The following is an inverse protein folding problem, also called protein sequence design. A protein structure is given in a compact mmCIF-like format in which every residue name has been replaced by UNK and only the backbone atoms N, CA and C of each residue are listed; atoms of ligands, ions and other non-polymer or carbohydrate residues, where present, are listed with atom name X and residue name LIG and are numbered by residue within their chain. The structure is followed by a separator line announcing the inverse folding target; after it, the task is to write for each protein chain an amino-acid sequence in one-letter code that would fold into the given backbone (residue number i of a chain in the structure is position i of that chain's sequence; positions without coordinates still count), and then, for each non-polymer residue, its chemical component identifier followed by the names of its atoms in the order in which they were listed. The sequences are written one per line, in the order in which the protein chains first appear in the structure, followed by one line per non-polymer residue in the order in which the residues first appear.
data_IF_087686160027
#
_entry.id   IF_087686160027
#
_cell.length_a   1.000
_cell.length_b   1.000
_cell.length_c   1.000
_cell.angle_alpha   90.00
_cell.angle_beta   90.00
_cell.angle_gamma   90.00
#
_symmetry.space_group_name_H-M   'P 1'
#
loop_
_entity.id
_entity.type
_entity.pdbx_description
1 polymer ?
#
# COMPACT_ATOMS: atom_id res chain seq x y z
N UNK A 1 -37.73 19.56 25.11
CA UNK A 1 -37.22 20.41 23.97
C UNK A 1 -36.19 20.49 24.39
N UNK A 2 -35.17 20.98 25.11
CA UNK A 2 -33.75 20.91 25.57
C UNK A 2 -33.16 19.58 25.54
N UNK A 3 -33.54 18.69 26.67
CA UNK A 3 -33.14 17.08 26.74
C UNK A 3 -33.15 16.32 25.16
N UNK A 4 -33.74 16.59 24.79
CA UNK A 4 -34.15 16.01 23.21
C UNK A 4 -33.34 16.58 22.17
N UNK A 5 -33.05 17.90 22.08
CA UNK A 5 -32.41 18.91 21.61
C UNK A 5 -30.85 17.85 21.80
N UNK A 6 -29.73 17.93 23.07
CA UNK A 6 -29.09 17.69 23.09
C UNK A 6 -28.64 15.93 23.08
N UNK A 7 -29.93 15.40 23.13
CA UNK A 7 -29.61 13.68 23.25
C UNK A 7 -29.73 13.40 21.57
N UNK A 8 -30.32 14.26 20.78
CA UNK A 8 -30.04 14.19 19.08
C UNK A 8 -28.75 15.08 18.63
N UNK A 9 -27.88 15.87 19.31
CA UNK A 9 -26.80 16.28 18.98
C UNK A 9 -26.29 15.41 19.21
N UNK A 10 -25.78 14.48 20.67
CA UNK A 10 -25.09 13.64 21.20
C UNK A 10 -24.84 12.40 19.94
N UNK A 11 -26.13 11.84 19.54
CA UNK A 11 -26.49 10.66 18.60
C UNK A 11 -25.99 11.06 17.22
N UNK A 12 -25.98 12.67 16.38
CA UNK A 12 -25.66 12.94 15.56
C UNK A 12 -24.11 13.09 15.43
N UNK A 13 -23.33 13.59 16.54
CA UNK A 13 -21.76 13.24 16.97
C UNK A 13 -21.37 11.94 16.99
N UNK A 14 -21.78 11.20 17.45
CA UNK A 14 -21.46 9.54 17.26
C UNK A 14 -21.50 8.85 16.34
N UNK A 15 -21.97 9.10 15.10
CA UNK A 15 -22.68 8.91 13.66
C UNK A 15 -21.68 9.79 12.98
N UNK A 16 -21.10 11.03 13.05
CA UNK A 16 -20.17 11.09 12.22
C UNK A 16 -18.98 10.76 11.76
N UNK A 17 -18.37 11.37 10.79
CA UNK A 17 -17.18 10.79 9.99
C UNK A 17 -16.05 10.89 10.96
N UNK A 18 -15.81 11.83 11.73
CA UNK A 18 -14.88 12.49 12.38
C UNK A 18 -14.39 11.73 13.87
N UNK A 19 -15.91 11.68 14.60
CA UNK A 19 -16.15 10.66 15.39
C UNK A 19 -15.38 9.40 15.42
N UNK A 20 -15.90 8.87 14.17
CA UNK A 20 -15.09 7.40 14.26
C UNK A 20 -13.85 7.41 13.59
N UNK A 21 -13.64 8.25 13.25
CA UNK A 21 -12.45 8.68 12.71
C UNK A 21 -11.24 8.56 13.88
N UNK A 22 -11.54 9.68 14.85
CA UNK A 22 -10.91 10.15 16.26
C UNK A 22 -10.91 8.80 17.19
N UNK A 23 -12.32 7.72 17.00
CA UNK A 23 -12.22 6.61 17.74
C UNK A 23 -10.99 5.32 16.81
N UNK A 24 -10.54 5.51 15.68
CA UNK A 24 -10.14 4.34 15.46
C UNK A 24 -8.75 4.95 15.48
N UNK A 25 -8.19 6.05 15.39
CA UNK A 25 -6.91 6.99 16.20
C UNK A 25 -6.92 6.33 17.49
N UNK A 26 -7.72 6.28 18.27
CA UNK A 26 -7.02 6.26 19.81
C UNK A 26 -7.39 4.48 19.73
N UNK A 27 -7.87 4.28 19.19
CA UNK A 27 -7.64 2.60 19.32
C UNK A 27 -6.14 1.98 19.07
N UNK A 28 -5.47 2.55 17.53
CA UNK A 28 -4.47 2.55 17.27
C UNK A 28 -3.45 3.40 18.02
N UNK A 29 -3.50 4.34 18.96
CA UNK A 29 -2.78 4.21 20.05
C UNK A 29 -2.59 3.50 21.30
N UNK A 30 -3.63 2.57 21.46
CA UNK A 30 -4.35 1.85 22.47
C UNK A 30 -3.43 0.09 22.13
N UNK A 31 -2.39 0.32 20.41
CA UNK A 31 -2.53 -1.06 19.81
C UNK A 31 -2.94 -1.74 19.50
N UNK A 32 -5.00 -1.87 19.16
CA UNK A 32 -5.64 -2.14 19.00
C UNK A 32 -6.18 -1.70 17.49
N UNK A 33 -5.23 -2.69 16.35
CA UNK A 33 -5.64 -2.57 15.29
C UNK A 33 -6.81 -3.11 15.00
N UNK A 34 -7.53 -4.06 15.57
CA UNK A 34 -8.63 -4.36 15.19
C UNK A 34 -10.30 -3.71 15.47
N UNK A 35 -9.87 -3.04 16.60
CA UNK A 35 -10.99 -2.12 16.72
C UNK A 35 -10.76 -0.59 16.12
N UNK A 36 -9.66 -0.39 15.23
CA UNK A 36 -9.27 0.68 14.71
C UNK A 36 -10.02 0.30 13.18
N UNK A 37 -9.21 -0.34 12.82
CA UNK A 37 -9.73 -1.00 11.72
C UNK A 37 -11.46 -0.91 11.52
N UNK A 38 -12.05 -1.35 12.14
CA UNK A 38 -13.74 -1.28 12.37
C UNK A 38 -14.01 0.09 12.31
N UNK A 39 -13.59 1.12 13.29
CA UNK A 39 -14.16 2.64 13.58
C UNK A 39 -13.70 3.41 11.60
N UNK A 40 -12.80 3.40 11.41
CA UNK A 40 -11.99 3.80 9.97
C UNK A 40 -13.13 3.23 9.35
N UNK A 41 -13.49 1.82 9.26
CA UNK A 41 -14.90 1.38 8.32
C UNK A 41 -16.19 2.24 8.58
N UNK A 42 -16.68 2.15 9.88
CA UNK A 42 -17.86 2.76 9.96
C UNK A 42 -17.67 4.80 9.72
N UNK A 43 -16.43 4.91 9.97
CA UNK A 43 -16.16 6.59 9.36
C UNK A 43 -16.27 6.83 7.62
N UNK A 44 -15.47 5.47 7.05
CA UNK A 44 -16.24 5.15 5.53
C UNK A 44 -17.05 5.05 4.71
N UNK A 45 -18.10 4.32 6.03
CA UNK A 45 -19.57 4.22 5.71
C UNK A 45 -20.15 5.34 5.46
N UNK A 46 -19.77 6.48 6.55
CA UNK A 46 -20.24 8.11 6.61
C UNK A 46 -19.88 8.83 5.08
N UNK A 47 -18.16 9.07 5.36
CA UNK A 47 -17.90 9.65 3.70
C UNK A 47 -16.75 8.69 3.13
N UNK A 48 -17.96 7.93 2.08
CA UNK A 48 -16.70 7.13 1.51
C UNK A 48 -15.49 7.27 0.95
N UNK A 49 -15.50 8.69 0.50
CA UNK A 49 -13.75 9.54 -0.08
C UNK A 49 -12.99 9.75 1.24
N UNK A 50 -13.39 10.11 2.42
CA UNK A 50 -12.51 10.30 2.88
C UNK A 50 -11.10 10.00 3.16
N UNK A 51 -10.49 10.74 2.85
CA UNK A 51 -8.94 10.39 2.87
C UNK A 51 -8.30 10.19 3.76
N UNK A 52 -7.92 10.00 4.86
CA UNK A 52 -7.82 10.28 6.50
C UNK A 52 -7.92 8.77 6.99
N UNK A 53 -9.26 7.88 6.57
CA UNK A 53 -9.71 7.37 7.02
C UNK A 53 -8.69 5.86 6.31
N UNK A 54 -9.35 6.25 4.84
CA UNK A 54 -8.38 5.04 3.84
C UNK A 54 -6.74 5.51 4.00
N UNK A 55 -6.09 6.43 4.44
CA UNK A 55 -4.69 6.69 4.52
C UNK A 55 -4.63 6.20 6.27
N UNK A 56 -5.05 5.85 7.08
CA UNK A 56 -4.92 5.23 8.70
C UNK A 56 -5.59 3.80 8.01
N UNK A 57 -5.84 3.16 7.30
CA UNK A 57 -6.24 1.67 7.04
C UNK A 57 -5.36 1.47 6.17
N UNK A 58 -4.61 2.07 5.33
CA UNK A 58 -3.37 1.60 4.29
C UNK A 58 -2.24 1.46 5.19
N UNK A 59 -2.45 2.03 6.41
CA UNK A 59 -1.12 2.17 7.35
C UNK A 59 -1.43 0.95 8.05
N UNK A 60 -2.42 0.23 8.59
CA UNK A 60 -2.61 -1.27 9.11
C UNK A 60 -2.47 -2.24 7.93
N UNK A 61 -2.97 -1.91 6.85
CA UNK A 61 -2.48 -2.71 6.02
C UNK A 61 -1.27 -2.74 5.41
N UNK A 62 -0.64 -2.06 5.60
CA UNK A 62 0.91 -1.59 5.10
C UNK A 62 1.89 -2.76 6.26
N UNK A 63 1.36 -2.73 7.82
CA UNK A 63 1.95 -3.28 8.99
C UNK A 63 1.57 -4.87 8.80
N UNK A 64 0.59 -5.19 8.20
CA UNK A 64 -0.05 -6.36 8.44
C UNK A 64 0.53 -7.18 6.87
N UNK A 65 1.32 -6.47 6.15
CA UNK A 65 2.30 -6.98 4.80
C UNK A 65 0.56 -7.60 3.49
N UNK A 66 -0.28 -6.65 4.15
CA UNK A 66 -1.34 -6.97 3.28
C UNK A 66 -1.44 -5.74 1.92
N UNK A 67 -0.46 -6.51 1.02
CA UNK A 67 -0.22 -5.34 0.07
C UNK A 67 -1.11 -5.00 -0.94
N UNK A 68 -2.13 -5.86 -1.64
CA UNK A 68 -3.33 -5.23 -2.30
C UNK A 68 -4.13 -4.45 -1.86
N UNK A 69 -4.35 -4.75 0.12
CA UNK A 69 -5.70 -3.74 0.39
C UNK A 69 -4.87 -2.54 0.27
N UNK A 70 -3.46 -2.43 0.73
CA UNK A 70 -2.52 -1.47 1.23
C UNK A 70 -2.35 -0.29 -0.15
N UNK A 71 -2.33 -0.76 -1.72
CA UNK A 71 -2.70 -0.38 -2.74
C UNK A 71 -3.87 0.21 -2.81
N UNK A 72 -4.81 -0.57 -2.61
CA UNK A 72 -6.13 -0.04 -3.10
C UNK A 72 -6.40 1.09 -1.87
N UNK A 73 -6.13 0.99 -0.57
CA UNK A 73 -6.37 2.34 0.45
C UNK A 73 -5.70 3.46 0.30
N UNK A 74 -4.54 3.43 -0.38
CA UNK A 74 -3.49 4.63 -0.98
C UNK A 74 -3.79 5.32 -2.28
N UNK A 75 -4.60 4.72 -3.28
CA UNK A 75 -5.32 5.08 -3.87
C UNK A 75 -6.17 5.44 -3.92
N UNK A 76 -7.53 5.02 -3.44
CA UNK A 76 -8.66 5.23 -2.57
C UNK A 76 -8.13 7.10 -1.31
N UNK A 77 -7.30 6.56 -0.67
CA UNK A 77 -6.61 8.29 0.39
C UNK A 77 -6.29 9.34 -0.64
N UNK A 78 -5.63 9.20 -2.19
CA UNK A 78 -5.24 9.89 -2.93
C UNK A 78 -6.42 10.65 -4.04
N UNK A 79 -7.38 10.18 -4.24
CA UNK A 79 -8.58 10.34 -4.73
C UNK A 79 -9.25 10.99 -4.15
N UNK A 80 -9.27 11.31 -2.71
CA UNK A 80 -9.86 11.73 -1.96
C UNK A 80 -9.42 13.22 -1.65
N UNK A 81 -8.65 13.50 -2.23
CA UNK A 81 -8.06 15.03 -2.49
C UNK A 81 -7.26 15.38 -0.75
N UNK A 82 -6.28 14.61 -0.51
CA UNK A 82 -5.37 15.07 1.08
C UNK A 82 -4.65 15.93 0.36
N UNK A 83 -4.34 16.96 1.26
CA UNK A 83 -2.85 18.19 1.41
C UNK A 83 -1.83 17.47 0.63
N UNK A 84 -1.95 18.19 -0.24
CA UNK A 84 -0.88 18.02 -0.78
C UNK A 84 0.87 17.65 -0.65
N UNK A 85 1.32 18.01 1.01
CA UNK A 85 2.42 17.01 1.33
C UNK A 85 1.91 15.98 2.13
N UNK A 86 0.53 15.51 2.47
CA UNK A 86 0.22 14.27 2.47
C UNK A 86 0.23 13.59 1.33
N UNK A 87 -0.14 14.08 0.31
CA UNK A 87 -0.47 13.45 -0.93
C UNK A 87 1.13 12.66 -1.85
N UNK A 88 2.17 13.71 -1.23
CA UNK A 88 3.41 13.24 -2.17
C UNK A 88 3.90 12.00 -1.02
N UNK A 89 3.64 11.75 0.30
CA UNK A 89 3.92 10.81 1.61
C UNK A 89 3.26 9.86 0.89
N UNK A 90 2.17 10.18 0.51
CA UNK A 90 1.06 8.68 -0.09
C UNK A 90 2.02 7.85 -1.41
N UNK A 91 1.97 8.91 -2.38
CA UNK A 91 2.79 8.40 -3.35
C UNK A 91 4.06 7.90 -3.26
N UNK A 92 5.04 8.18 -2.11
CA UNK A 92 5.94 7.59 -1.64
C UNK A 92 5.40 6.20 -1.38
N UNK A 93 4.76 6.33 -0.48
CA UNK A 93 4.33 5.05 0.02
C UNK A 93 4.13 3.66 -0.99
N UNK A 94 3.16 4.40 -2.17
CA UNK A 94 3.16 3.79 -3.08
C UNK A 94 4.00 3.01 -4.15
N UNK A 95 5.06 3.90 -3.93
CA UNK A 95 6.44 3.41 -4.54
C UNK A 95 7.14 2.51 -3.90
N UNK A 96 7.44 2.75 -2.91
CA UNK A 96 8.08 1.61 -1.49
C UNK A 96 6.92 0.05 -1.95
N UNK A 97 5.91 0.24 -1.70
CA UNK A 97 4.97 -0.99 -1.79
C UNK A 97 5.13 -1.75 -3.38
N UNK A 98 5.36 -0.80 -4.98
CA UNK A 98 5.66 -1.33 -5.77
C UNK A 98 6.84 -1.87 -6.13
N UNK A 99 8.19 -1.16 -5.41
CA UNK A 99 9.31 -1.60 -5.49
C UNK A 99 9.43 -3.18 -4.45
N UNK A 100 8.98 -2.99 -3.45
CA UNK A 100 8.54 -4.43 -2.81
C UNK A 100 7.89 -5.47 -3.35
N UNK A 101 7.08 -5.02 -4.43
CA UNK A 101 6.39 -6.41 -5.49
C UNK A 101 7.43 -6.22 -6.50
N UNK A 102 8.18 -5.58 -6.70
CA UNK A 102 8.87 -5.93 -8.19
C UNK A 102 8.75 -5.64 -9.21
N UNK A 103 7.33 -4.61 -8.71
CA UNK A 103 6.72 -3.30 -10.01
C UNK A 103 7.32 -2.22 -10.28
N UNK A 104 8.31 -2.58 -10.74
CA UNK A 104 9.57 -0.81 -10.94
C UNK A 104 8.82 -0.10 -11.39
N UNK A 105 8.30 -0.12 -12.58
CA UNK A 105 7.64 0.82 -13.39
C UNK A 105 6.71 1.80 -12.89
N UNK A 106 5.98 0.83 -11.95
CA UNK A 106 4.97 1.44 -11.18
C UNK A 106 5.83 1.97 -10.20
N UNK A 107 6.09 1.56 -9.43
CA UNK A 107 7.41 2.18 -8.44
C UNK A 107 7.85 3.79 -8.86
N UNK A 108 9.05 3.80 -10.29
CA UNK A 108 8.69 4.75 -10.75
C UNK A 108 8.04 6.05 -10.96
N UNK A 109 6.97 5.60 -11.52
CA UNK A 109 5.49 6.62 -11.55
C UNK A 109 5.24 7.37 -10.17
N UNK A 110 4.98 6.68 -9.39
CA UNK A 110 4.89 6.63 -7.99
C UNK A 110 5.75 7.55 -7.25
N UNK A 111 7.03 7.35 -7.45
CA UNK A 111 8.34 8.21 -7.01
C UNK A 111 8.55 9.53 -7.73
N UNK A 112 8.04 9.85 -8.89
CA UNK A 112 7.78 11.06 -9.86
C UNK A 112 6.61 12.14 -9.33
N UNK A 113 5.15 11.56 -9.10
CA UNK A 113 4.39 11.58 -8.43
C UNK A 113 4.59 12.17 -6.87
N UNK A 114 5.58 11.59 -6.14
CA UNK A 114 5.98 12.09 -4.67
C UNK A 114 7.25 13.31 -4.78
N UNK A 115 7.86 13.57 -6.24
CA UNK A 115 8.75 14.53 -6.46
C UNK A 115 10.03 14.19 -5.55
N UNK A 116 10.55 12.52 -5.37
CA UNK A 116 11.20 11.64 -5.15
C UNK A 116 12.67 11.27 -6.27
N UNK A 117 13.36 12.47 -6.67
CA UNK A 117 14.25 11.52 -7.22
C UNK A 117 15.17 10.42 -6.95
N UNK A 118 15.36 10.69 -5.73
CA UNK A 118 16.43 9.29 -4.85
C UNK A 118 15.60 8.18 -4.94
N UNK A 119 14.55 7.54 -4.92
CA UNK A 119 13.25 7.00 -5.52
C UNK A 119 13.32 6.54 -6.66
N UNK A 120 13.06 7.52 -7.43
CA UNK A 120 13.28 7.09 -9.00
C UNK A 120 14.59 6.64 -9.28
N UNK A 121 15.85 7.22 -8.68
CA UNK A 121 16.95 6.64 -9.12
C UNK A 121 17.42 5.05 -8.72
N UNK A 122 16.85 4.97 -7.43
CA UNK A 122 16.93 3.64 -6.84
C UNK A 122 15.68 2.77 -7.30
N UNK A 123 14.77 2.98 -7.79
CA UNK A 123 13.78 1.89 -9.05
C UNK A 123 14.43 1.43 -10.20
N UNK A 124 14.83 2.69 -10.52
CA UNK A 124 15.67 2.02 -11.65
C UNK A 124 16.76 1.49 -11.76
N UNK A 125 17.53 1.44 -11.03
CA UNK A 125 18.83 0.70 -10.43
C UNK A 125 18.38 -0.90 -10.45
N UNK A 126 17.40 -0.97 -9.43
CA UNK A 126 16.56 -2.19 -8.96
C UNK A 126 16.09 -3.26 -10.07
N UNK A 127 14.90 -2.36 -10.84
CA UNK A 127 15.00 -2.53 -12.31
C UNK A 127 15.60 -3.16 -13.31
N UNK A 128 17.16 -2.85 -13.41
CA UNK A 128 18.40 -3.36 -13.77
C UNK A 128 18.93 -4.31 -13.51
N UNK A 129 19.03 -4.19 -12.05
CA UNK A 129 19.28 -5.47 -11.63
C UNK A 129 18.85 -6.90 -11.96
N UNK A 130 17.25 -6.49 -11.32
CA UNK A 130 16.31 -7.80 -11.53
C UNK A 130 16.06 -8.26 -12.87
N UNK A 131 16.55 -7.46 -13.68
CA UNK A 131 16.61 -7.78 -15.17
C UNK A 131 17.73 -8.89 -15.56
N UNK A 132 18.64 -8.21 -15.20
CA UNK A 132 20.33 -9.12 -15.23
C UNK A 132 20.24 -10.45 -14.96
N UNK A 133 19.69 -10.53 -13.67
CA UNK A 133 19.75 -11.57 -12.70
C UNK A 133 18.74 -12.43 -13.35
N UNK A 134 17.37 -11.82 -13.59
CA UNK A 134 16.97 -13.20 -14.43
C UNK A 134 17.56 -14.21 -16.25
N UNK A 135 18.07 -12.62 -16.24
CA UNK A 135 19.09 -13.15 -17.51
C UNK A 135 20.03 -13.79 -17.29
N UNK A 136 20.62 -14.23 -16.12
CA UNK A 136 21.55 -15.06 -15.59
C UNK A 136 21.00 -16.68 -15.47
N UNK A 137 20.02 -16.26 -14.35
CA UNK A 137 19.16 -17.51 -14.76
C UNK A 137 19.16 -18.45 -15.59
N UNK A 138 18.38 -17.26 -16.82
CA UNK A 138 17.92 -18.15 -17.83
C UNK A 138 19.05 -18.86 -18.42
N UNK A 139 20.28 -18.05 -18.75
CA UNK A 139 21.59 -18.78 -19.10
C UNK A 139 21.78 -19.84 -18.52
N UNK A 140 21.85 -20.00 -17.00
CA UNK A 140 22.16 -21.05 -15.85
C UNK A 140 21.22 -22.15 -16.49
N UNK A 141 20.15 -22.15 -16.69
CA UNK A 141 19.13 -22.81 -17.22
C UNK A 141 19.25 -23.73 -18.00
N UNK A 142 19.83 -22.96 -19.26
CA UNK A 142 19.88 -23.39 -20.78
C UNK A 142 20.95 -24.13 -20.68
N UNK A 143 22.30 -23.70 -19.67
CA UNK A 143 23.46 -24.55 -19.76
C UNK A 143 23.19 -25.98 -19.10
N UNK A 144 22.52 -26.18 -18.01
CA UNK A 144 22.27 -27.38 -17.30
C UNK A 144 20.97 -28.18 -18.07
N UNK A 145 20.47 -27.41 -19.23
CA UNK A 145 19.67 -28.43 -20.06
C UNK A 145 20.69 -28.85 -20.78
N UNK A 146 21.64 -28.74 -21.59
CA UNK A 146 22.68 -28.89 -22.44
C UNK A 146 23.65 -29.64 -21.80
N UNK A 147 24.02 -29.68 -20.55
CA UNK A 147 24.74 -30.81 -20.00
C UNK A 147 23.98 -31.73 -19.78
N UNK A 148 22.75 -31.94 -19.08
CA UNK A 148 21.85 -33.59 -18.89
C UNK A 148 21.62 -33.98 -20.32
N UNK A 149 21.57 -33.33 -21.60
CA UNK A 149 21.38 -33.74 -22.83
C UNK A 149 22.59 -34.64 -23.37
N UNK A 150 23.76 -34.04 -23.25
CA UNK A 150 24.94 -34.53 -23.38
C UNK A 150 25.41 -35.67 -22.36
N UNK A 151 25.17 -35.78 -20.81
CA UNK A 151 25.19 -36.75 -20.22
C UNK A 151 23.83 -37.84 -21.13
N UNK A 152 22.83 -37.45 -21.44
CA UNK A 152 22.04 -38.94 -21.64
C UNK A 152 22.50 -39.27 -22.92
N UNK A 153 23.25 -38.84 -24.26
CA UNK A 153 23.90 -39.10 -25.01
C UNK A 153 24.92 -40.12 -24.46
N UNK A 154 25.68 -39.54 -23.50
CA UNK A 154 26.73 -40.46 -23.13
C UNK A 154 26.46 -41.99 -22.57
N UNK A 155 25.23 -41.75 -22.06
CA UNK A 155 25.18 -42.91 -21.21
C UNK A 155 24.13 -44.09 -22.39
N UNK A 156 23.85 -43.80 -23.34
CA UNK A 156 22.93 -44.64 -24.39
C UNK A 156 23.20 -45.15 -25.42
N UNK A 157 24.58 -44.72 -25.34
CA UNK A 157 25.46 -45.18 -26.64
C UNK A 157 25.92 -46.51 -25.95
#
# INVERSE_FOLDING_TARGET
AAAQAAAARAAALEASYEHHLLHGQYALCAGDRAAAQAAFERALAVEPGGWRAHLDLAWIDLKDEAWTRAEERLRAALAGGPPEAVARRTWSQLGMLYERREAFDQAIAAYLEAGDESGVARARANRRTAADLRRYADMAAEAAALEAELEALDNGG
#
